data_IF_296910717517
#
_entry.id   IF_296910717517
#
_cell.length_a   1.000
_cell.length_b   1.000
_cell.length_c   1.000
_cell.angle_alpha   90.00
_cell.angle_beta   90.00
_cell.angle_gamma   90.00
#
_symmetry.space_group_name_H-M   'P 1'
#
loop_
_entity.id
_entity.type
_entity.pdbx_description
1 polymer ?
#
# COMPACT_ATOMS: atom_id res chain seq x y z
N UNK A 1 72.84 93.81 -19.23
CA UNK A 1 71.17 93.88 -19.18
C UNK A 1 70.64 93.12 -17.99
N UNK A 2 70.28 93.12 -17.22
CA UNK A 2 69.85 92.15 -15.98
C UNK A 2 68.24 92.11 -16.23
N UNK A 3 67.99 91.01 -16.71
CA UNK A 3 66.21 90.60 -17.04
C UNK A 3 65.75 89.22 -15.96
N UNK A 4 65.17 90.29 -14.94
CA UNK A 4 64.13 89.28 -14.17
C UNK A 4 62.91 89.52 -13.73
N UNK A 5 62.37 88.57 -12.99
CA UNK A 5 60.59 88.79 -13.33
C UNK A 5 60.23 89.51 -11.41
N UNK A 6 59.84 90.44 -11.42
CA UNK A 6 59.57 90.99 -10.50
C UNK A 6 58.26 89.93 -9.50
N UNK A 7 59.01 89.37 -8.54
CA UNK A 7 58.22 88.36 -7.41
C UNK A 7 56.59 88.69 -7.14
N UNK A 8 56.42 89.68 -7.15
CA UNK A 8 55.12 90.49 -6.38
C UNK A 8 53.80 90.29 -7.68
N UNK A 9 54.29 91.62 -8.71
CA UNK A 9 53.15 91.45 -10.07
C UNK A 9 53.72 90.58 -10.94
N UNK A 10 54.67 89.83 -11.16
CA UNK A 10 54.66 88.89 -12.21
C UNK A 10 55.57 89.19 -13.54
N UNK A 11 55.42 90.84 -13.12
CA UNK A 11 55.89 91.48 -14.53
C UNK A 11 57.37 91.47 -14.61
N UNK A 12 57.81 91.64 -16.23
CA UNK A 12 59.28 91.47 -16.88
C UNK A 12 59.87 92.97 -16.52
N UNK A 13 61.45 92.51 -15.29
CA UNK A 13 62.18 94.15 -15.22
C UNK A 13 62.98 93.67 -15.71
N UNK A 14 63.12 95.03 -16.18
CA UNK A 14 64.61 94.68 -17.51
C UNK A 14 65.52 96.23 -16.35
N UNK A 15 66.93 96.02 -16.37
CA UNK A 15 67.41 97.08 -15.67
C UNK A 15 66.68 98.41 -14.48
N UNK A 16 66.12 97.28 -13.29
CA UNK A 16 65.65 97.96 -12.35
C UNK A 16 64.45 98.68 -12.70
N UNK A 17 63.37 98.37 -13.85
CA UNK A 17 62.31 98.87 -14.21
C UNK A 17 60.77 97.92 -14.49
N UNK A 18 59.92 98.17 -13.75
CA UNK A 18 59.21 96.82 -13.83
C UNK A 18 58.29 97.40 -15.42
N UNK A 19 58.39 96.81 -16.29
CA UNK A 19 57.62 96.80 -17.11
C UNK A 19 56.18 96.36 -17.00
N UNK A 20 54.95 97.32 -17.99
CA UNK A 20 53.88 97.07 -18.36
C UNK A 20 53.48 95.71 -18.97
N UNK A 21 54.24 94.91 -18.75
CA UNK A 21 53.94 93.69 -19.29
C UNK A 21 54.35 92.35 -18.61
N UNK A 22 53.74 91.22 -18.56
CA UNK A 22 53.17 90.06 -17.88
C UNK A 22 54.25 89.42 -18.10
N UNK A 23 55.11 88.51 -17.18
CA UNK A 23 56.11 87.94 -18.09
C UNK A 23 55.85 86.39 -17.40
N UNK A 24 54.67 86.47 -17.60
CA UNK A 24 53.67 84.68 -17.41
C UNK A 24 52.57 84.69 -17.67
N UNK A 25 52.23 83.71 -18.60
CA UNK A 25 51.58 83.46 -19.74
C UNK A 25 50.22 83.47 -18.65
N UNK A 26 49.09 84.10 -19.18
CA UNK A 26 47.63 83.69 -18.81
C UNK A 26 47.67 82.58 -18.30
N UNK A 27 46.52 82.16 -17.23
CA UNK A 27 46.05 80.61 -16.77
C UNK A 27 44.93 80.73 -17.60
N UNK A 28 44.97 79.25 -18.68
CA UNK A 28 44.07 78.64 -19.87
C UNK A 28 42.54 79.02 -18.87
N UNK A 29 41.57 79.78 -19.84
CA UNK A 29 40.79 79.33 -19.06
C UNK A 29 39.89 77.64 -19.34
N UNK A 30 39.57 77.42 -18.24
CA UNK A 30 38.50 75.73 -18.47
C UNK A 30 37.27 76.23 -18.78
N UNK A 31 37.21 75.58 -20.02
CA UNK A 31 36.11 75.44 -20.81
C UNK A 31 34.69 75.00 -20.25
N UNK A 32 33.91 75.52 -20.45
CA UNK A 32 32.62 75.27 -19.55
C UNK A 32 31.48 74.86 -20.81
N UNK A 33 30.26 73.69 -20.31
CA UNK A 33 29.19 73.73 -21.19
C UNK A 33 28.17 74.32 -20.70
N UNK A 34 27.39 74.97 -21.49
CA UNK A 34 26.07 75.48 -20.57
C UNK A 34 25.26 74.38 -21.33
N UNK A 35 23.97 74.00 -20.36
CA UNK A 35 23.37 72.79 -20.16
C UNK A 35 22.24 73.68 -21.25
N UNK A 36 21.61 74.52 -20.92
CA UNK A 36 20.49 74.78 -21.53
C UNK A 36 20.43 75.09 -23.04
N UNK A 37 21.67 75.76 -23.44
CA UNK A 37 22.01 75.70 -25.09
C UNK A 37 23.14 74.85 -25.58
N UNK A 38 23.81 73.85 -24.67
CA UNK A 38 24.87 72.83 -24.67
C UNK A 38 26.02 73.57 -25.59
N UNK A 39 26.28 74.71 -25.57
CA UNK A 39 27.20 75.12 -26.47
C UNK A 39 28.43 75.30 -25.49
N UNK A 40 29.65 75.66 -26.10
CA UNK A 40 31.09 75.86 -25.38
C UNK A 40 31.50 77.51 -24.87
N UNK A 41 31.38 77.43 -23.77
CA UNK A 41 31.92 78.71 -22.71
C UNK A 41 33.17 78.62 -22.59
N UNK A 42 33.85 79.90 -22.97
CA UNK A 42 35.38 80.11 -22.61
C UNK A 42 35.16 81.65 -21.94
N UNK A 43 35.93 81.62 -20.16
CA UNK A 43 36.00 82.65 -19.83
C UNK A 43 34.76 83.67 -19.29
N UNK A 44 33.64 82.12 -19.74
CA UNK A 44 32.09 83.28 -19.40
C UNK A 44 31.31 83.64 -20.75
N UNK A 45 31.90 83.41 -22.22
CA UNK A 45 31.54 83.64 -23.06
C UNK A 45 30.88 82.38 -23.97
N UNK A 46 29.97 83.05 -24.29
CA UNK A 46 29.64 82.04 -25.68
C UNK A 46 30.12 81.77 -26.62
N UNK A 47 30.80 80.82 -27.21
CA UNK A 47 31.72 80.70 -28.60
C UNK A 47 30.97 80.07 -29.64
N UNK A 48 29.40 79.94 -29.52
CA UNK A 48 28.48 79.71 -30.49
C UNK A 48 28.74 77.92 -31.19
N UNK A 49 29.81 77.67 -30.53
CA UNK A 49 30.15 76.09 -30.82
C UNK A 49 29.63 74.72 -30.01
N UNK A 50 28.83 73.96 -30.27
CA UNK A 50 27.91 73.02 -29.69
C UNK A 50 29.27 71.84 -29.09
N UNK A 51 29.16 72.15 -27.54
CA UNK A 51 29.45 70.53 -27.00
C UNK A 51 29.17 69.52 -26.95
N UNK A 52 27.62 69.46 -27.22
CA UNK A 52 26.77 68.41 -27.01
C UNK A 52 26.37 67.49 -28.63
N UNK A 53 27.15 66.30 -28.97
CA UNK A 53 26.25 65.93 -29.95
C UNK A 53 24.56 66.45 -30.16
N UNK A 54 24.08 65.64 -31.12
CA UNK A 54 22.51 66.01 -31.57
C UNK A 54 22.56 64.16 -31.08
N UNK A 55 21.20 63.68 -30.65
CA UNK A 55 20.69 62.52 -30.96
C UNK A 55 20.76 62.02 -31.48
N UNK A 56 20.86 60.49 -31.80
CA UNK A 56 20.86 60.40 -33.74
C UNK A 56 19.15 59.89 -34.08
N UNK A 57 19.64 59.70 -35.05
CA UNK A 57 17.80 59.10 -35.25
C UNK A 57 17.84 57.76 -35.49
N UNK A 58 16.22 57.88 -34.57
CA UNK A 58 15.70 56.56 -34.38
C UNK A 58 15.88 55.44 -35.49
N UNK A 59 16.24 54.12 -35.49
CA UNK A 59 16.12 53.34 -36.54
C UNK A 59 14.66 53.15 -36.76
N UNK A 60 14.80 52.14 -37.74
CA UNK A 60 13.42 51.75 -38.35
C UNK A 60 12.89 50.51 -37.79
N UNK A 61 11.27 50.59 -37.29
CA UNK A 61 10.63 49.46 -36.70
C UNK A 61 10.75 48.24 -37.52
N UNK A 62 10.42 47.03 -37.09
CA UNK A 62 10.78 45.66 -37.85
C UNK A 62 9.25 45.77 -38.75
N UNK A 63 8.16 46.54 -38.39
CA UNK A 63 6.90 46.86 -39.49
C UNK A 63 7.57 47.09 -41.14
N UNK A 64 8.31 48.60 -40.67
CA UNK A 64 9.08 49.72 -41.49
C UNK A 64 9.35 48.48 -42.34
N UNK A 65 10.60 48.22 -41.78
CA UNK A 65 11.92 47.33 -42.71
C UNK A 65 10.22 46.19 -43.60
N UNK A 66 9.71 45.66 -42.97
CA UNK A 66 8.82 44.34 -43.70
C UNK A 66 8.39 45.24 -45.08
N UNK A 67 7.78 46.72 -44.97
CA UNK A 67 7.19 47.16 -45.84
C UNK A 67 8.14 47.85 -46.91
N UNK A 68 9.44 48.08 -46.43
CA UNK A 68 10.22 48.38 -47.08
C UNK A 68 11.10 47.14 -48.28
N UNK A 69 10.64 46.08 -47.69
CA UNK A 69 11.00 44.46 -48.33
C UNK A 69 9.91 44.25 -48.98
N UNK A 70 8.74 45.26 -49.45
CA UNK A 70 7.84 44.96 -49.95
C UNK A 70 6.41 43.97 -49.52
N UNK A 71 6.78 44.35 -48.34
CA UNK A 71 5.22 43.51 -47.66
C UNK A 71 4.19 44.44 -47.86
N UNK A 72 2.92 43.83 -48.50
CA UNK A 72 1.90 44.35 -49.25
C UNK A 72 0.73 44.78 -47.94
N UNK A 73 0.86 44.86 -46.79
CA UNK A 73 -0.28 44.43 -46.29
C UNK A 73 0.17 45.87 -44.50
N UNK A 74 -1.20 46.06 -44.19
CA UNK A 74 -0.90 46.73 -43.02
C UNK A 74 -0.61 45.70 -41.66
N UNK A 75 -0.17 46.74 -40.73
CA UNK A 75 0.44 46.62 -39.76
C UNK A 75 -0.51 45.39 -38.53
N UNK A 76 -2.08 45.52 -38.83
CA UNK A 76 -2.71 44.46 -38.07
C UNK A 76 -2.22 42.95 -39.09
N UNK A 77 -2.56 42.68 -40.00
CA UNK A 77 -2.42 41.81 -40.68
C UNK A 77 -0.76 41.14 -40.40
N UNK A 78 0.39 42.27 -40.43
CA UNK A 78 1.78 42.08 -39.95
C UNK A 78 2.04 41.07 -38.50
N UNK A 79 1.20 41.98 -37.20
CA UNK A 79 0.72 41.46 -36.19
C UNK A 79 0.29 39.85 -36.42
N UNK A 80 -1.07 39.76 -37.04
CA UNK A 80 -1.49 38.51 -37.12
C UNK A 80 -0.58 36.96 -37.84
N UNK A 81 0.28 38.10 -38.37
CA UNK A 81 1.12 36.84 -38.89
C UNK A 81 2.35 36.36 -38.44
N UNK A 82 2.90 37.26 -37.40
CA UNK A 82 3.93 36.73 -36.18
C UNK A 82 3.28 35.79 -35.22
N UNK A 83 1.89 35.52 -35.02
CA UNK A 83 1.64 34.53 -34.21
C UNK A 83 1.83 33.27 -34.77
N UNK A 84 2.44 32.79 -33.84
CA UNK A 84 2.52 30.68 -34.73
C UNK A 84 1.20 30.14 -34.33
N UNK A 85 1.11 29.13 -35.22
CA UNK A 85 0.30 28.02 -35.17
C UNK A 85 -0.23 27.99 -33.19
N UNK A 86 -1.49 27.25 -33.04
CA UNK A 86 -1.50 27.25 -31.46
C UNK A 86 -0.85 25.86 -31.44
N UNK A 87 0.06 25.56 -30.08
CA UNK A 87 0.87 24.19 -30.26
C UNK A 87 -0.22 23.05 -30.07
N UNK A 88 0.52 22.03 -30.21
CA UNK A 88 -0.56 20.78 -30.17
C UNK A 88 -1.10 20.17 -28.47
N UNK A 89 -1.85 20.08 -28.47
CA UNK A 89 -2.64 19.21 -27.18
C UNK A 89 -1.00 18.14 -26.28
N UNK A 90 -0.72 18.58 -25.33
CA UNK A 90 -0.12 17.79 -24.69
C UNK A 90 -1.12 16.30 -24.88
N UNK A 91 -0.13 15.21 -24.89
CA UNK A 91 -0.60 13.91 -24.56
C UNK A 91 -1.37 13.24 -23.63
N UNK A 92 -2.58 12.57 -23.61
CA UNK A 92 -3.46 12.70 -22.78
C UNK A 92 -2.91 11.99 -21.49
N UNK A 93 -3.26 12.28 -20.28
CA UNK A 93 -3.28 11.96 -19.21
C UNK A 93 -3.57 10.66 -18.76
N UNK A 94 -2.17 9.75 -18.55
CA UNK A 94 -2.45 7.87 -18.12
C UNK A 94 -3.56 8.01 -17.28
N UNK A 95 -4.65 7.25 -17.27
CA UNK A 95 -5.31 6.79 -16.47
C UNK A 95 -4.86 5.76 -15.77
N UNK A 96 -4.82 5.31 -14.34
CA UNK A 96 -5.00 3.80 -13.54
C UNK A 96 -6.45 3.72 -12.80
N UNK A 97 -6.62 2.37 -13.28
CA UNK A 97 -8.08 1.75 -12.30
C UNK A 97 -7.38 0.62 -11.89
N UNK A 98 -8.37 0.00 -11.03
CA UNK A 98 -8.59 -1.34 -10.23
C UNK A 98 -9.34 -2.35 -11.31
N UNK A 99 -8.64 -3.38 -11.95
CA UNK A 99 -9.49 -4.05 -12.58
C UNK A 99 -10.19 -5.67 -11.79
N UNK A 100 -9.81 -6.68 -11.82
CA UNK A 100 -9.95 -7.57 -11.07
C UNK A 100 -9.22 -8.03 -10.26
N UNK A 101 -9.72 -8.62 -8.41
CA UNK A 101 -9.30 -8.91 -7.83
C UNK A 101 -9.54 -10.49 -7.26
N UNK A 102 -8.44 -10.98 -7.68
CA UNK A 102 -8.68 -12.67 -7.44
C UNK A 102 -7.82 -13.46 -6.79
N UNK A 103 -7.66 -15.08 -6.25
CA UNK A 103 -7.02 -15.64 -5.83
C UNK A 103 -6.39 -16.64 -7.35
N UNK A 104 -5.06 -17.03 -6.75
CA UNK A 104 -4.51 -18.09 -8.13
C UNK A 104 -3.38 -18.43 -7.66
N UNK A 105 -2.74 -19.32 -8.49
CA UNK A 105 -1.20 -20.14 -7.80
C UNK A 105 -0.32 -18.91 -6.83
N UNK A 106 -0.03 -17.76 -7.52
CA UNK A 106 1.28 -16.66 -7.61
C UNK A 106 0.57 -14.93 -6.96
N UNK A 107 1.32 -14.66 -6.33
CA UNK A 107 0.80 -13.35 -6.07
C UNK A 107 1.43 -12.74 -7.07
N UNK A 108 0.67 -11.53 -8.07
CA UNK A 108 1.16 -11.14 -9.23
C UNK A 108 -0.16 -9.73 -9.66
N UNK A 109 0.82 -8.68 -10.14
CA UNK A 109 -0.21 -7.86 -10.76
C UNK A 109 -0.07 -7.90 -12.61
N UNK A 110 -1.09 -8.03 -13.56
CA UNK A 110 -1.30 -7.54 -14.82
C UNK A 110 -1.82 -6.15 -14.97
N UNK A 111 -1.29 -5.88 -16.40
CA UNK A 111 -1.77 -4.86 -16.92
C UNK A 111 -2.81 -5.20 -18.07
N UNK A 112 -4.19 -5.52 -17.75
CA UNK A 112 -5.27 -5.81 -18.95
C UNK A 112 -5.36 -4.49 -19.86
N UNK A 113 -5.21 -3.04 -19.22
CA UNK A 113 -5.65 -2.07 -19.93
C UNK A 113 -4.86 -1.79 -21.43
N UNK A 114 -4.64 -0.22 -21.77
CA UNK A 114 -3.33 0.31 -22.21
C UNK A 114 -2.66 1.20 -22.04
N UNK A 115 -1.91 1.35 -22.71
CA UNK A 115 -0.70 2.64 -22.33
C UNK A 115 -1.12 3.80 -21.64
N UNK A 116 -2.02 4.50 -22.04
CA UNK A 116 -2.45 5.67 -21.72
C UNK A 116 -4.01 5.59 -20.52
N UNK A 117 -4.53 3.62 -20.27
CA UNK A 117 -5.57 3.82 -19.99
C UNK A 117 -5.16 2.17 -19.12
N UNK A 118 -4.19 2.35 -18.03
CA UNK A 118 -4.12 1.17 -16.90
C UNK A 118 -4.94 0.35 -16.40
N UNK A 119 -5.23 -1.04 -16.66
CA UNK A 119 -6.18 -1.84 -15.72
C UNK A 119 -5.71 -2.32 -14.89
N UNK A 120 -5.22 -2.27 -13.73
CA UNK A 120 -4.50 -3.80 -13.07
C UNK A 120 -5.10 -4.35 -11.82
N UNK A 121 -4.85 -5.98 -12.66
CA UNK A 121 -5.70 -7.07 -12.11
C UNK A 121 -4.81 -7.38 -11.40
N UNK A 122 -5.38 -7.60 -9.69
CA UNK A 122 -4.60 -8.13 -8.31
C UNK A 122 -5.09 -10.21 -8.46
N UNK A 123 -3.90 -10.73 -8.62
CA UNK A 123 -4.36 -11.84 -8.30
C UNK A 123 -3.21 -11.91 -6.86
N UNK A 124 -3.67 -12.89 -6.18
CA UNK A 124 -3.36 -13.51 -5.01
C UNK A 124 -2.87 -14.79 -4.41
N UNK A 125 -1.61 -15.52 -4.06
CA UNK A 125 -1.70 -16.54 -3.72
C UNK A 125 -1.94 -17.13 -2.55
N UNK A 126 -3.26 -18.26 -2.58
CA UNK A 126 -3.23 -18.63 -1.48
C UNK A 126 -2.22 -18.84 -1.05
N UNK A 127 -1.81 -17.83 0.60
CA UNK A 127 -1.02 -17.85 1.62
C UNK A 127 -1.48 -19.42 2.66
N UNK A 128 -0.01 -20.14 2.40
CA UNK A 128 -0.10 -21.16 3.75
C UNK A 128 -0.59 -20.69 4.62
N UNK A 129 -1.24 -21.74 5.11
CA UNK A 129 -1.67 -21.34 6.84
C UNK A 129 -0.43 -21.20 7.44
N UNK A 130 0.38 -21.38 7.55
CA UNK A 130 1.67 -20.97 8.43
C UNK A 130 2.19 -20.03 8.61
N UNK A 131 1.65 -18.77 7.41
CA UNK A 131 1.96 -17.40 7.54
C UNK A 131 0.68 -16.94 8.09
N UNK A 132 -0.38 -17.68 8.43
CA UNK A 132 -1.76 -17.04 9.27
C UNK A 132 -2.22 -16.76 10.66
N UNK A 133 -0.99 -17.07 10.92
CA UNK A 133 -1.21 -17.29 12.89
C UNK A 133 -0.94 -15.69 13.38
N UNK A 134 -0.38 -15.18 12.69
CA UNK A 134 -0.16 -13.51 13.42
C UNK A 134 -0.90 -12.72 12.75
N UNK A 135 -1.91 -12.80 11.67
CA UNK A 135 -2.73 -11.65 11.54
C UNK A 135 -4.41 -12.01 11.11
N UNK A 136 -4.97 -14.19 10.74
CA UNK A 136 -6.39 -14.42 11.57
C UNK A 136 -6.08 -15.03 13.15
N UNK A 137 -6.82 -14.62 13.44
CA UNK A 137 -6.88 -14.36 15.01
C UNK A 137 -8.29 -16.19 15.14
N UNK A 138 -8.50 -16.16 16.16
CA UNK A 138 -10.09 -16.72 16.41
C UNK A 138 -10.99 -16.36 16.01
N UNK A 139 -10.98 -14.90 16.65
CA UNK A 139 -11.64 -13.97 16.05
C UNK A 139 -12.80 -13.43 15.07
N UNK A 140 -11.29 -14.05 13.66
CA UNK A 140 -11.97 -13.38 12.67
C UNK A 140 -12.63 -14.30 11.81
N UNK A 141 -12.82 -15.48 12.20
CA UNK A 141 -13.25 -16.80 11.89
C UNK A 141 -14.65 -16.57 12.32
N UNK A 142 -15.26 -16.02 13.52
CA UNK A 142 -16.18 -15.61 14.26
C UNK A 142 -17.43 -15.18 13.40
N UNK A 143 -16.65 -14.64 12.54
CA UNK A 143 -18.45 -13.94 11.56
C UNK A 143 -18.43 -14.47 9.81
N UNK A 144 -17.74 -15.49 10.08
CA UNK A 144 -18.06 -16.51 8.65
C UNK A 144 -18.36 -17.63 9.30
N UNK A 145 -18.36 -18.03 10.24
CA UNK A 145 -18.93 -19.50 10.95
C UNK A 145 -19.03 -19.38 12.42
N UNK A 146 -20.37 -19.77 13.14
CA UNK A 146 -20.53 -19.44 13.98
C UNK A 146 -20.34 -20.80 14.89
N UNK A 147 -20.51 -21.24 15.71
CA UNK A 147 -20.84 -22.65 16.15
C UNK A 147 -22.40 -23.08 16.07
N UNK A 148 -23.13 -21.85 16.07
CA UNK A 148 -24.57 -22.13 15.79
C UNK A 148 -24.54 -22.07 14.30
N UNK A 149 -24.04 -21.93 13.33
CA UNK A 149 -24.09 -21.97 12.15
C UNK A 149 -23.61 -23.56 12.11
N UNK A 150 -23.05 -24.14 12.29
CA UNK A 150 -21.95 -25.69 12.39
C UNK A 150 -23.39 -26.19 13.01
N UNK A 151 -24.33 -26.36 14.50
CA UNK A 151 -24.94 -27.32 14.44
C UNK A 151 -26.28 -27.18 13.41
N UNK A 152 -26.12 -26.80 12.57
CA UNK A 152 -27.25 -26.52 11.64
C UNK A 152 -27.00 -27.75 10.64
N UNK A 153 -25.76 -27.87 10.55
CA UNK A 153 -25.34 -29.19 9.59
C UNK A 153 -25.61 -30.81 10.43
N UNK A 154 -25.08 -31.01 11.74
CA UNK A 154 -25.99 -32.20 12.41
C UNK A 154 -25.74 -32.00 14.11
N UNK A 155 -27.04 -32.25 15.02
CA UNK A 155 -26.68 -32.30 16.08
C UNK A 155 -25.75 -33.54 16.49
N UNK A 156 -25.05 -33.77 17.50
CA UNK A 156 -25.11 -35.01 18.06
C UNK A 156 -25.82 -36.17 18.25
N UNK A 157 -27.52 -35.39 18.48
CA UNK A 157 -28.46 -36.91 18.25
C UNK A 157 -28.85 -36.87 16.49
N UNK A 158 -28.79 -36.05 15.73
CA UNK A 158 -28.92 -36.26 14.54
C UNK A 158 -27.65 -37.32 13.61
N UNK A 159 -26.35 -36.96 14.28
CA UNK A 159 -25.12 -38.07 14.16
C UNK A 159 -25.33 -39.49 14.57
N UNK A 160 -25.90 -39.56 15.88
CA UNK A 160 -26.54 -40.74 16.44
C UNK A 160 -27.15 -41.50 15.62
N UNK A 161 -28.51 -40.83 15.30
CA UNK A 161 -29.47 -41.32 13.98
C UNK A 161 -28.84 -41.87 13.07
N UNK A 162 -28.13 -40.98 12.09
CA UNK A 162 -27.32 -41.44 10.97
C UNK A 162 -26.55 -42.90 11.04
N UNK A 163 -25.73 -42.68 12.13
CA UNK A 163 -25.22 -43.34 12.56
C UNK A 163 -25.36 -45.12 13.27
N UNK A 164 -26.97 -45.18 13.63
CA UNK A 164 -27.81 -46.07 14.38
C UNK A 164 -28.22 -46.77 12.57
N UNK A 165 -28.31 -45.92 11.73
CA UNK A 165 -29.63 -46.11 10.27
C UNK A 165 -28.40 -46.83 9.34
N UNK A 166 -26.49 -46.84 9.47
CA UNK A 166 -25.87 -47.46 8.89
C UNK A 166 -25.76 -48.98 9.36
N UNK A 167 -26.21 -49.87 8.29
CA UNK A 167 -25.62 -50.97 7.92
C UNK A 167 -24.54 -51.80 8.91
N UNK A 168 -23.50 -51.10 8.65
CA UNK A 168 -22.11 -51.60 9.42
C UNK A 168 -22.10 -51.95 10.87
N UNK A 169 -23.40 -51.05 11.25
CA UNK A 169 -23.72 -51.38 12.99
C UNK A 169 -24.36 -52.57 12.91
N UNK A 170 -24.99 -53.13 12.07
CA UNK A 170 -26.07 -54.41 11.97
C UNK A 170 -24.53 -55.46 12.16
N UNK A 171 -23.39 -55.51 12.04
CA UNK A 171 -22.57 -56.57 11.72
C UNK A 171 -22.39 -56.58 13.76
N UNK A 172 -22.36 -55.48 14.55
CA UNK A 172 -22.23 -55.18 16.15
C UNK A 172 -23.53 -55.66 16.31
N UNK A 173 -24.73 -55.38 15.96
CA UNK A 173 -26.08 -56.30 15.95
C UNK A 173 -26.04 -57.72 15.63
N UNK A 174 -25.11 -58.27 15.35
CA UNK A 174 -24.89 -59.51 14.85
C UNK A 174 -24.34 -60.50 16.00
N UNK A 175 -23.68 -59.46 17.04
CA UNK A 175 -23.10 -60.15 18.14
C UNK A 175 -24.76 -59.92 19.33
N UNK A 176 -25.20 -61.12 19.30
CA UNK A 176 -26.48 -61.54 19.45
C UNK A 176 -26.89 -60.05 20.61
N UNK A 177 -28.54 -59.71 19.99
CA UNK A 177 -28.64 -58.03 21.07
C UNK A 177 -28.96 -58.52 22.35
N UNK A 178 -29.09 -57.18 23.01
CA UNK A 178 -29.07 -57.42 24.63
C UNK A 178 -30.24 -57.63 25.30
N UNK A 179 -31.35 -58.06 24.24
CA UNK A 179 -32.16 -59.35 24.98
C UNK A 179 -32.21 -60.34 24.57
N UNK A 180 -31.73 -60.93 23.82
CA UNK A 180 -30.55 -62.21 23.41
C UNK A 180 -29.70 -62.59 24.55
N UNK A 181 -29.01 -62.12 24.83
CA UNK A 181 -28.02 -62.13 25.67
C UNK A 181 -28.64 -62.08 27.06
N UNK A 182 -29.75 -61.29 27.57
CA UNK A 182 -30.06 -61.40 28.71
C UNK A 182 -30.99 -62.80 28.53
N UNK A 183 -31.83 -62.95 27.80
CA UNK A 183 -32.71 -64.67 27.76
C UNK A 183 -31.66 -65.91 28.06
N UNK A 184 -30.89 -65.35 27.12
CA UNK A 184 -29.66 -66.26 27.20
C UNK A 184 -29.36 -66.88 29.20
N UNK A 185 -29.46 -65.33 29.59
CA UNK A 185 -29.02 -65.22 31.11
C UNK A 185 -29.67 -65.84 31.87
N UNK A 186 -31.02 -65.77 31.58
CA UNK A 186 -32.46 -66.02 32.14
C UNK A 186 -32.17 -67.49 32.19
N UNK A 187 -31.89 -67.86 31.37
CA UNK A 187 -32.02 -69.76 30.94
C UNK A 187 -30.84 -70.21 31.48
N UNK A 188 -29.65 -69.62 32.00
CA UNK A 188 -28.94 -69.97 32.06
C UNK A 188 -28.82 -70.25 34.11
N UNK A 189 -29.53 -69.43 34.74
CA UNK A 189 -30.02 -68.77 35.75
C UNK A 189 -31.39 -70.26 36.39
N UNK A 190 -31.96 -70.47 35.46
CA UNK A 190 -32.82 -71.62 35.47
C UNK A 190 -32.63 -72.68 35.47
N UNK A 191 -31.43 -72.92 34.75
CA UNK A 191 -30.75 -74.16 34.69
C UNK A 191 -29.70 -74.75 35.80
N UNK A 192 -29.35 -73.92 36.53
CA UNK A 192 -28.49 -73.22 37.65
C UNK A 192 -29.33 -73.63 39.13
N UNK A 193 -30.38 -73.48 39.11
CA UNK A 193 -31.52 -72.95 39.85
C UNK A 193 -31.77 -74.96 39.86
N UNK A 194 -32.15 -75.46 38.97
CA UNK A 194 -32.86 -76.57 38.32
C UNK A 194 -31.70 -77.68 39.20
N UNK A 195 -30.21 -77.71 37.94
CA UNK A 195 -28.95 -78.50 38.78
C UNK A 195 -28.88 -78.37 40.04
N UNK A 196 -29.32 -77.18 40.90
CA UNK A 196 -29.16 -77.28 42.55
C UNK A 196 -30.43 -78.44 43.35
N UNK A 197 -31.51 -77.97 42.72
CA UNK A 197 -32.61 -78.57 43.44
C UNK A 197 -32.76 -80.35 43.05
N UNK A 198 -31.66 -81.12 41.65
CA UNK A 198 -31.65 -82.32 41.74
C UNK A 198 -30.55 -82.48 42.56
N UNK A 199 -29.36 -81.77 42.32
CA UNK A 199 -28.53 -82.26 43.83
C UNK A 199 -28.86 -82.53 44.97
N UNK A 200 -29.54 -81.64 45.38
CA UNK A 200 -30.48 -81.64 46.83
C UNK A 200 -31.22 -83.03 46.91
N UNK A 201 -32.16 -83.34 46.01
CA UNK A 201 -32.93 -84.56 45.86
C UNK A 201 -32.10 -85.75 45.69
N UNK A 202 -31.18 -85.51 45.09
CA UNK A 202 -30.08 -87.15 45.21
C UNK A 202 -29.42 -87.17 46.83
N UNK A 203 -29.40 -85.90 47.16
CA UNK A 203 -28.91 -86.10 48.86
C UNK A 203 -30.05 -87.00 49.98
N UNK A 204 -31.05 -86.16 49.25
CA UNK A 204 -32.20 -86.91 50.06
C UNK A 204 -32.24 -87.88 50.26
N UNK A 205 -32.34 -88.59 48.66
CA UNK A 205 -32.59 -90.12 48.22
C UNK A 205 -31.07 -90.87 48.82
N UNK A 206 -30.06 -90.74 48.90
CA UNK A 206 -28.74 -91.02 49.45
C UNK A 206 -29.06 -91.90 51.18
N UNK A 207 -29.43 -90.04 51.84
CA UNK A 207 -29.92 -90.59 53.18
C UNK A 207 -31.00 -91.48 53.15
N UNK A 208 -32.22 -91.32 52.43
CA UNK A 208 -32.92 -92.74 52.34
C UNK A 208 -32.48 -94.18 52.41
N UNK A 209 -31.67 -94.29 51.49
CA UNK A 209 -30.75 -95.55 51.43
C UNK A 209 -30.07 -96.10 52.37
N UNK A 210 -29.14 -95.17 53.18
CA UNK A 210 -28.93 -95.07 54.15
C UNK A 210 -29.25 -95.92 55.07
N UNK A 211 -30.65 -95.00 55.23
CA UNK A 211 -31.36 -95.57 56.50
C UNK A 211 -32.40 -96.69 56.49
N UNK A 212 -32.05 -97.01 55.19
CA UNK A 212 -32.69 -98.33 54.56
C UNK A 212 -31.65 -99.64 54.95
N UNK A 213 -30.20 -99.56 54.27
CA UNK A 213 -29.30 -100.21 54.24
C UNK A 213 -29.45 -100.76 56.24
N UNK A 214 -29.05 -99.66 57.62
CA UNK A 214 -29.31 -99.50 58.56
C UNK A 214 -30.50 -100.25 58.78
N UNK A 215 -31.87 -100.26 58.70
CA UNK A 215 -32.79 -100.88 59.05
C UNK A 215 -32.67 -102.57 58.65
N UNK A 216 -32.24 -102.79 57.29
CA UNK A 216 -32.08 -103.80 56.62
C UNK A 216 -30.85 -104.57 57.60
N UNK A 217 -29.74 -103.91 58.14
CA UNK A 217 -28.81 -104.12 59.08
C UNK A 217 -29.46 -105.20 60.11
N UNK A 218 -30.17 -104.07 61.35
CA UNK A 218 -30.76 -104.23 61.80
C UNK A 218 -31.93 -105.59 61.74
N UNK A 219 -32.79 -106.32 61.06
CA UNK A 219 -33.40 -107.19 60.59
C UNK A 219 -32.74 -108.60 60.35
N UNK A 220 -31.22 -108.17 60.20
CA UNK A 220 -30.44 -109.32 59.92
C UNK A 220 -29.61 -110.16 61.08
N UNK A 221 -29.45 -109.03 61.89
CA UNK A 221 -28.73 -109.37 63.73
C UNK A 221 -30.10 -109.79 64.66
N UNK A 222 -31.36 -109.39 64.07
CA UNK A 222 -32.28 -109.90 65.49
C UNK A 222 -32.52 -111.70 65.19
N UNK A 223 -32.08 -112.15 64.30
CA UNK A 223 -32.55 -113.26 63.17
C UNK A 223 -31.22 -114.39 63.72
N UNK A 224 -29.97 -113.83 64.53
CA UNK A 224 -29.43 -114.70 65.23
C UNK A 224 -29.95 -115.60 66.75
N UNK A 225 -30.43 -117.28 66.57
CA UNK A 225 -31.25 -118.02 67.29
C UNK A 225 -30.18 -117.88 68.80
N UNK A 226 -31.54 -117.61 69.94
CA UNK A 226 -30.92 -118.38 71.10
C UNK A 226 -30.37 -119.68 71.53
#
# INVERSE_FOLDING_TARGET
MAVTIDPVSKKWVIDGVIQDVSAVGQSGATPTIDQPTGHWFIDGNDTGFQAIGKDGKDGKSAYQLAVDNGYPSSLDTWLASLKGDKGDKGDSAITVKVGTTSTGDETKVTNSGTDTDLVLDFTFAPKDLEGLASYAKTSDLANYATKTDLTSYYTSAQMDTKLSAKADLAMIANIADKDTVQTLSNKVDQIAAQVNSQAQAMVKLQDQINQALAKISTLTTSTAPK
#
